data_IF_091082468457
#
_entry.id   IF_091082468457
#
_cell.length_a   1.000
_cell.length_b   1.000
_cell.length_c   1.000
_cell.angle_alpha   90.00
_cell.angle_beta   90.00
_cell.angle_gamma   90.00
#
_symmetry.space_group_name_H-M   'P 1'
#
loop_
_entity.id
_entity.type
_entity.pdbx_description
1 polymer ?
#
# COMPACT_ATOMS: atom_id res chain seq x y z
N UNK A 1 12.22 2.61 -2.02
CA UNK A 1 12.45 0.89 -2.56
C UNK A 1 11.92 0.72 -3.86
N UNK A 2 12.52 -0.40 -4.30
CA UNK A 2 12.28 -0.62 -5.89
C UNK A 2 11.73 -1.94 -5.67
N UNK A 3 10.29 -1.83 -6.58
CA UNK A 3 10.16 -3.24 -6.80
C UNK A 3 10.22 -3.47 -7.95
N UNK A 4 10.97 -4.24 -8.32
CA UNK A 4 11.03 -4.92 -9.95
C UNK A 4 9.72 -5.93 -10.44
N UNK A 5 9.18 -5.37 -10.23
CA UNK A 5 7.99 -6.33 -11.04
C UNK A 5 6.37 -6.50 -9.78
N UNK A 6 4.98 -6.67 -10.37
CA UNK A 6 3.99 -7.00 -9.35
C UNK A 6 4.15 -7.89 -8.71
N UNK A 7 4.65 -8.94 -9.41
CA UNK A 7 4.47 -10.51 -8.57
C UNK A 7 5.45 -10.19 -7.18
N UNK A 8 6.51 -9.07 -7.32
CA UNK A 8 7.23 -9.15 -5.81
C UNK A 8 6.42 -8.08 -5.36
N UNK A 9 5.40 -7.38 -5.76
CA UNK A 9 4.62 -6.34 -4.62
C UNK A 9 3.54 -7.35 -4.24
N UNK A 10 2.81 -8.35 -5.01
CA UNK A 10 1.79 -9.19 -4.48
C UNK A 10 2.03 -9.90 -3.50
N UNK A 11 3.53 -10.86 -3.57
CA UNK A 11 3.84 -11.52 -2.28
C UNK A 11 4.16 -10.66 -1.21
N UNK A 12 4.44 -9.52 -1.06
CA UNK A 12 4.69 -8.77 -0.29
C UNK A 12 3.50 -8.69 0.57
N UNK A 13 2.64 -8.54 -0.27
CA UNK A 13 1.57 -7.95 0.34
C UNK A 13 0.43 -8.96 0.64
N UNK A 14 1.10 -10.43 0.32
CA UNK A 14 -0.07 -11.35 0.64
C UNK A 14 0.83 -12.22 2.35
N UNK A 15 1.90 -11.85 2.44
CA UNK A 15 2.43 -12.04 4.02
C UNK A 15 1.78 -11.15 5.03
N UNK A 16 1.57 -10.08 4.24
CA UNK A 16 0.47 -9.27 5.38
C UNK A 16 -0.98 -9.40 5.58
N UNK A 17 -1.07 -10.00 4.24
CA UNK A 17 -2.79 -10.32 4.52
C UNK A 17 -3.60 -11.37 5.30
N UNK A 18 -2.08 -12.30 5.57
CA UNK A 18 -2.16 -13.26 6.25
C UNK A 18 -2.22 -12.79 8.25
N UNK A 19 -2.27 -11.17 8.13
CA UNK A 19 -2.34 -10.97 9.78
C UNK A 19 -3.93 -10.97 10.05
N UNK A 20 -4.04 -11.50 11.62
CA UNK A 20 -5.93 -11.75 11.38
C UNK A 20 -6.55 -10.37 11.28
N UNK A 21 -5.61 -8.88 11.46
CA UNK A 21 -6.45 -7.74 11.99
C UNK A 21 -6.03 -7.20 10.16
N UNK A 22 -5.31 -7.68 9.58
CA UNK A 22 -4.77 -6.30 8.35
C UNK A 22 -5.89 -6.43 7.62
N UNK A 23 -6.36 -5.19 7.35
CA UNK A 23 -7.01 -5.05 5.90
C UNK A 23 -6.78 -3.61 5.12
N UNK A 24 -6.31 -3.40 4.12
CA UNK A 24 -5.98 -2.41 3.73
C UNK A 24 -7.54 -2.11 2.71
N UNK A 25 -8.05 -0.87 2.45
CA UNK A 25 -8.68 -0.28 2.08
C UNK A 25 -8.28 0.57 0.76
N UNK A 26 -9.01 0.56 -0.74
CA UNK A 26 -8.39 1.60 -1.49
C UNK A 26 -9.53 2.56 -1.63
N UNK A 27 -9.31 3.84 -0.96
CA UNK A 27 -9.88 5.39 -0.94
C UNK A 27 -9.97 6.12 -2.55
N UNK A 28 -9.12 5.63 -2.55
CA UNK A 28 -8.69 6.12 -4.47
C UNK A 28 -7.93 5.90 -5.44
N UNK A 29 -8.03 6.20 -6.50
CA UNK A 29 -6.67 6.21 -7.49
C UNK A 29 -7.14 6.98 -8.36
N UNK A 30 -5.74 7.50 -9.20
CA UNK A 30 -5.48 8.60 -10.34
C UNK A 30 -4.50 7.63 -11.03
N UNK A 31 -4.47 7.70 -12.39
CA UNK A 31 -3.91 7.12 -13.08
C UNK A 31 -3.58 8.36 -14.39
N UNK A 32 -2.16 8.59 -14.74
CA UNK A 32 -1.87 9.55 -15.75
C UNK A 32 -0.31 8.60 -16.39
N UNK A 33 -0.54 8.38 -17.86
CA UNK A 33 0.54 8.16 -18.43
C UNK A 33 0.62 7.03 -17.84
N UNK A 34 2.03 6.79 -17.34
CA UNK A 34 2.60 5.40 -16.61
C UNK A 34 2.52 5.41 -15.03
N UNK A 35 2.08 6.96 -14.60
CA UNK A 35 2.09 7.31 -12.98
C UNK A 35 0.47 6.65 -12.63
N UNK A 36 0.90 5.91 -11.63
CA UNK A 36 -0.75 5.78 -10.75
C UNK A 36 -0.61 5.75 -9.25
N UNK A 37 -1.26 6.86 -8.75
CA UNK A 37 -1.18 6.93 -7.43
C UNK A 37 -2.55 6.50 -6.87
N UNK A 38 -2.13 5.63 -5.32
CA UNK A 38 -3.53 4.97 -4.98
C UNK A 38 -3.24 5.95 -3.56
N UNK A 39 -4.54 6.07 -3.08
CA UNK A 39 -4.91 6.52 -1.60
C UNK A 39 -4.88 5.09 -0.74
N UNK A 40 -5.29 4.92 0.06
CA UNK A 40 -4.88 3.48 0.49
C UNK A 40 -5.43 4.02 2.59
N UNK A 41 -6.39 3.09 3.14
CA UNK A 41 -6.00 3.24 4.36
C UNK A 41 -5.74 1.59 4.34
N UNK A 42 -5.11 1.79 5.62
CA UNK A 42 -4.75 0.12 5.91
C UNK A 42 -5.12 0.23 7.72
N UNK A 43 -5.69 -1.03 8.02
CA UNK A 43 -5.94 -1.52 9.37
C UNK A 43 -4.85 -2.39 9.98
N UNK A 44 -4.40 -2.51 10.51
CA UNK A 44 -3.55 -3.17 11.40
C UNK A 44 -3.02 -3.36 12.94
N UNK A 45 -2.54 -4.73 13.33
CA UNK A 45 -2.02 -4.35 14.62
C UNK A 45 -0.50 -3.75 15.05
N UNK A 46 -0.27 -2.81 15.27
CA UNK A 46 0.69 -1.71 15.78
C UNK A 46 1.21 -2.60 17.13
N UNK A 47 2.01 -2.25 17.33
CA UNK A 47 3.01 -2.72 19.15
C UNK A 47 1.88 -2.08 19.85
N UNK A 48 1.54 -0.58 19.44
CA UNK A 48 0.60 -0.08 20.58
C UNK A 48 -0.88 -0.39 20.86
N UNK A 49 -1.44 -1.28 19.93
CA UNK A 49 -2.94 -1.99 19.61
C UNK A 49 -3.09 -1.36 18.36
N UNK A 50 -4.41 -1.88 18.13
CA UNK A 50 -4.69 -2.00 16.32
C UNK A 50 -5.59 -0.39 16.49
N UNK A 51 -5.25 -0.48 14.94
CA UNK A 51 -5.16 1.24 14.82
C UNK A 51 -5.06 1.11 13.21
N UNK A 52 -5.06 2.45 12.72
CA UNK A 52 -5.44 2.50 10.97
C UNK A 52 -4.24 3.43 10.61
N UNK A 53 -3.68 3.49 9.69
CA UNK A 53 -2.70 4.47 8.61
C UNK A 53 -3.60 4.70 7.39
N UNK A 54 -3.32 5.92 6.66
CA UNK A 54 -3.35 6.04 5.33
C UNK A 54 -2.24 6.49 4.83
N UNK A 55 -2.14 5.95 3.51
CA UNK A 55 -0.99 5.99 3.15
C UNK A 55 -1.37 6.32 1.78
N UNK A 56 -0.31 7.10 0.38
CA UNK A 56 -0.28 7.36 -0.98
C UNK A 56 0.74 6.46 -1.32
N UNK A 57 0.75 5.96 -1.92
CA UNK A 57 1.13 5.01 -3.01
C UNK A 57 1.62 5.29 -4.25
N UNK A 58 2.83 5.79 -4.95
CA UNK A 58 2.58 6.15 -6.12
C UNK A 58 3.55 5.07 -7.25
N UNK A 59 3.06 4.40 -8.03
CA UNK A 59 3.90 3.48 -9.03
C UNK A 59 4.25 4.28 -10.24
N UNK A 60 5.42 4.03 -11.08
CA UNK A 60 5.54 4.05 -12.60
C UNK A 60 5.88 2.52 -12.79
N UNK A 61 4.85 2.74 -14.03
CA UNK A 61 4.36 1.20 -14.54
C UNK A 61 4.99 1.58 -15.58
N UNK A 62 6.12 0.40 -16.14
CA UNK A 62 6.15 0.52 -18.01
C UNK A 62 5.83 -0.93 -18.28
N UNK A 63 4.75 -1.00 -19.21
CA UNK A 63 4.24 -2.11 -19.76
C UNK A 63 2.97 -2.90 -18.44
N UNK A 64 3.87 -3.79 -18.11
CA UNK A 64 2.96 -4.68 -16.81
C UNK A 64 3.79 -4.58 -15.75
N UNK A 65 4.72 -4.33 -15.74
CA UNK A 65 5.64 -4.03 -14.41
C UNK A 65 5.94 -2.46 -13.69
N UNK A 66 5.68 -2.68 -12.73
CA UNK A 66 6.10 -1.60 -11.35
C UNK A 66 7.57 -1.38 -11.22
N UNK A 67 8.09 -0.16 -12.30
CA UNK A 67 9.64 -0.01 -11.86
C UNK A 67 10.35 0.88 -10.95
N UNK A 68 9.18 1.73 -10.18
CA UNK A 68 9.50 2.22 -9.34
C UNK A 68 8.28 2.44 -8.26
N UNK A 69 8.07 2.44 -6.68
CA UNK A 69 7.22 2.42 -6.47
C UNK A 69 7.86 3.71 -4.77
N UNK A 70 6.92 4.83 -4.96
CA UNK A 70 6.96 5.32 -3.80
C UNK A 70 5.90 5.42 -3.00
N UNK A 71 6.13 5.42 -1.56
CA UNK A 71 5.09 5.63 -0.41
C UNK A 71 5.33 6.69 0.78
N UNK A 72 3.87 7.47 1.08
CA UNK A 72 3.79 8.41 2.01
C UNK A 72 3.06 8.11 2.87
N UNK A 73 3.50 7.66 3.77
CA UNK A 73 2.12 7.62 5.37
C UNK A 73 2.03 8.81 5.69
N UNK A 74 0.44 9.12 6.30
CA UNK A 74 -0.19 9.56 7.21
C UNK A 74 0.21 9.18 8.69
N UNK A 75 -0.66 10.04 9.59
CA UNK A 75 -0.19 9.47 10.87
C UNK A 75 -1.45 8.20 10.85
N UNK A 76 -0.56 7.50 12.38
CA UNK A 76 -1.04 6.65 12.58
C UNK A 76 -2.06 7.04 13.93
N UNK A 77 -3.41 6.43 13.65
CA UNK A 77 -4.56 6.73 14.69
C UNK A 77 -4.93 4.93 15.20
N UNK A 78 -4.90 5.11 16.69
CA UNK A 78 -5.41 3.62 17.33
C UNK A 78 -6.38 3.94 17.60
N UNK A 79 -7.36 2.60 17.69
CA UNK A 79 -8.25 1.82 18.29
C UNK A 79 -9.28 2.57 16.74
N UNK A 80 -8.99 1.35 15.78
CA UNK A 80 -10.35 1.42 14.65
C UNK A 80 -11.17 1.21 14.54
#
# INVERSE_FOLDING_TARGET
MVASGAAQLRERLSVRLQEPNFHAQLLGRIAMGNLVIDHERVTHDFPEGLGTIELIAMYDVQGEKIVRAWFKFGEKRLGA
#
